data_IF_263951121943
#
_entry.id   IF_263951121943
#
_cell.length_a   1.000
_cell.length_b   1.000
_cell.length_c   1.000
_cell.angle_alpha   90.00
_cell.angle_beta   90.00
_cell.angle_gamma   90.00
#
_symmetry.space_group_name_H-M   'P 1'
#
loop_
_entity.id
_entity.type
_entity.pdbx_description
1 polymer ?
#
# COMPACT_ATOMS: atom_id res chain seq x y z
N UNK A 1 -28.87 1.07 5.43
CA UNK A 1 -28.90 1.32 3.74
C UNK A 1 -27.69 1.24 3.25
N UNK A 2 -27.44 0.57 2.45
CA UNK A 2 -26.86 -0.06 1.70
C UNK A 2 -26.15 1.06 0.67
N UNK A 3 -25.30 2.12 0.74
CA UNK A 3 -25.05 3.06 -0.13
C UNK A 3 -24.95 2.10 -1.16
N UNK A 4 -25.63 3.02 -2.71
CA UNK A 4 -25.00 2.39 -3.88
C UNK A 4 -23.49 2.24 -4.17
N UNK A 5 -23.07 0.78 -4.74
CA UNK A 5 -21.76 1.30 -5.19
C UNK A 5 -20.83 2.56 -6.31
N UNK A 6 -21.39 3.56 -6.30
CA UNK A 6 -21.11 4.19 -6.90
C UNK A 6 -19.58 4.76 -6.85
N UNK A 7 -18.79 4.89 -7.37
CA UNK A 7 -16.79 5.33 -7.48
C UNK A 7 -16.89 6.42 -5.99
N UNK A 8 -17.76 7.23 -5.83
CA UNK A 8 -17.56 8.24 -4.57
C UNK A 8 -17.75 7.37 -3.33
N UNK A 9 -19.06 6.12 -3.35
CA UNK A 9 -18.93 5.64 -1.91
C UNK A 9 -18.10 4.41 -2.04
N UNK A 10 -17.36 3.96 -3.21
CA UNK A 10 -16.38 3.37 -2.86
C UNK A 10 -14.50 3.78 -2.69
N UNK A 11 -14.61 4.88 -2.75
CA UNK A 11 -13.68 6.03 -2.47
C UNK A 11 -13.51 6.07 -0.96
N UNK A 12 -14.78 6.60 -1.03
CA UNK A 12 -15.29 6.81 0.68
C UNK A 12 -14.85 5.91 1.86
N UNK A 13 -15.08 4.70 1.29
CA UNK A 13 -15.29 2.99 2.03
C UNK A 13 -13.74 2.73 1.92
N UNK A 14 -12.53 3.88 1.38
CA UNK A 14 -11.71 2.84 1.26
C UNK A 14 -10.78 2.46 0.07
N UNK A 15 -11.48 2.13 -0.88
CA UNK A 15 -11.65 1.79 -2.07
C UNK A 15 -10.41 2.42 -3.35
N UNK A 16 -9.50 1.83 -3.67
CA UNK A 16 -8.74 2.95 -4.99
C UNK A 16 -8.96 1.48 -6.39
N UNK A 17 -8.63 2.55 -7.85
CA UNK A 17 -8.59 1.98 -8.51
C UNK A 17 -7.79 1.48 -8.92
N UNK A 18 -7.84 0.20 -9.42
CA UNK A 18 -6.50 -0.65 -9.87
C UNK A 18 -6.56 -0.75 -11.18
N UNK A 19 -5.48 -0.50 -12.26
CA UNK A 19 -5.05 -0.53 -13.19
C UNK A 19 -5.26 -2.14 -13.07
N UNK A 20 -5.20 -2.79 -14.58
CA UNK A 20 -5.37 -4.59 -15.29
C UNK A 20 -4.17 -4.91 -14.74
N UNK A 21 -2.81 -4.61 -14.85
CA UNK A 21 -1.86 -5.37 -14.03
C UNK A 21 -1.46 -5.08 -12.79
N UNK A 22 -1.67 -4.17 -12.01
CA UNK A 22 -1.48 -3.72 -10.87
C UNK A 22 -2.72 -5.10 -9.93
N UNK A 23 -3.90 -4.86 -10.40
CA UNK A 23 -4.72 -5.97 -9.56
C UNK A 23 -4.33 -7.87 -10.35
N UNK A 24 -3.37 -7.84 -11.29
CA UNK A 24 -3.08 -9.58 -11.56
C UNK A 24 -2.16 -9.54 -10.59
N UNK A 25 -1.39 -8.66 -10.03
CA UNK A 25 -0.30 -8.45 -9.47
C UNK A 25 -0.57 -8.70 -7.76
N UNK A 26 -1.29 -7.82 -7.39
CA UNK A 26 -1.70 -8.38 -6.07
C UNK A 26 -2.74 -9.67 -5.89
N UNK A 27 -3.46 -10.29 -7.02
CA UNK A 27 -3.94 -11.59 -7.17
C UNK A 27 -2.67 -12.78 -6.90
N UNK A 28 -1.78 -12.25 -7.89
CA UNK A 28 -0.57 -13.44 -7.55
C UNK A 28 0.49 -12.90 -6.36
N UNK A 29 0.19 -12.23 -5.41
CA UNK A 29 0.69 -11.87 -4.26
C UNK A 29 0.62 -12.60 -3.54
N UNK A 30 -1.28 -12.93 -3.47
CA UNK A 30 -2.08 -13.69 -2.29
C UNK A 30 -2.57 -12.76 -1.71
N UNK A 31 -3.21 -11.36 -2.20
CA UNK A 31 -4.35 -10.63 -1.90
C UNK A 31 -5.79 -11.49 -2.11
N UNK A 32 -6.45 -12.19 -0.99
CA UNK A 32 -8.04 -12.59 -1.15
C UNK A 32 -8.86 -11.50 -1.92
N UNK A 33 -9.07 -11.68 -2.91
CA UNK A 33 -10.46 -10.37 -3.48
C UNK A 33 -11.23 -9.40 -3.04
N UNK A 34 -10.65 -8.33 -2.76
CA UNK A 34 -11.02 -7.21 -2.19
C UNK A 34 -11.37 -6.39 -3.62
N UNK A 35 -11.57 -6.89 -4.88
CA UNK A 35 -11.88 -6.76 -6.28
C UNK A 35 -13.24 -6.47 -6.32
N UNK A 36 -13.80 -5.06 -6.18
CA UNK A 36 -14.57 -5.06 -7.03
C UNK A 36 -14.64 -4.43 -8.57
N UNK A 37 -16.07 -4.67 -9.08
CA UNK A 37 -16.25 -3.61 -10.32
C UNK A 37 -17.21 -2.84 -10.22
N UNK A 38 -16.36 -1.60 -10.45
CA UNK A 38 -17.22 -0.17 -10.53
C UNK A 38 -17.27 0.02 -12.08
N UNK A 39 -18.71 0.57 -11.62
CA UNK A 39 -19.31 1.27 -13.14
C UNK A 39 -18.39 2.31 -13.88
N UNK A 40 -17.93 1.98 -15.19
CA UNK A 40 -18.52 1.07 -15.73
C UNK A 40 -17.00 0.35 -16.39
N UNK A 41 -16.51 -0.81 -15.67
CA UNK A 41 -15.52 -1.52 -16.25
C UNK A 41 -14.10 -1.60 -15.10
N UNK A 42 -14.02 0.10 -14.38
CA UNK A 42 -13.32 0.06 -13.24
C UNK A 42 -12.84 -0.67 -12.41
N UNK A 43 -12.11 -1.42 -12.37
CA UNK A 43 -11.15 -2.45 -11.19
C UNK A 43 -10.81 -1.43 -9.58
N UNK A 44 -11.55 -1.86 -8.68
CA UNK A 44 -11.56 -1.26 -7.41
C UNK A 44 -10.81 -2.18 -6.35
N UNK A 45 -9.30 -1.63 -5.58
CA UNK A 45 -9.25 -2.73 -4.80
C UNK A 45 -9.19 -2.40 -2.91
N UNK A 46 -9.21 -2.86 -2.35
CA UNK A 46 -9.38 -2.61 -0.71
C UNK A 46 -8.47 -3.30 -0.16
N UNK A 47 -7.59 -2.72 1.04
CA UNK A 47 -7.10 -1.24 0.78
C UNK A 47 -6.72 -0.28 0.64
N UNK A 48 -6.74 0.93 0.40
CA UNK A 48 -6.02 2.10 -0.31
C UNK A 48 -4.07 2.10 -0.32
N UNK A 49 -4.19 1.43 0.44
CA UNK A 49 -2.51 1.29 1.54
C UNK A 49 -1.87 0.23 0.44
N UNK A 50 -2.46 -0.74 0.12
CA UNK A 50 -2.24 -1.89 -0.62
C UNK A 50 -1.83 -1.44 -1.78
N UNK A 51 -2.90 -0.68 -2.53
CA UNK A 51 -2.82 -0.80 -3.66
C UNK A 51 -1.99 0.64 -4.17
N UNK A 52 -1.60 1.73 -3.11
CA UNK A 52 -0.33 2.61 -3.32
C UNK A 52 0.84 1.87 -3.00
N UNK A 53 1.06 0.97 -1.90
CA UNK A 53 2.33 0.33 -2.04
C UNK A 53 2.75 -0.50 -3.49
N UNK A 54 1.73 -1.13 -4.18
CA UNK A 54 1.43 -1.75 -5.52
C UNK A 54 1.80 -0.61 -6.54
N UNK A 55 1.74 0.19 -6.83
CA UNK A 55 1.90 1.54 -7.38
C UNK A 55 3.38 1.53 -7.69
N UNK A 56 4.55 1.53 -9.20
CA UNK A 56 5.48 2.11 -8.75
C UNK A 56 6.03 3.16 -8.48
N UNK A 57 5.19 3.80 -8.74
CA UNK A 57 5.58 5.83 -8.24
C UNK A 57 6.20 5.53 -6.54
N UNK A 58 5.87 4.31 -5.92
CA UNK A 58 6.25 4.27 -4.22
C UNK A 58 7.73 3.42 -3.99
N UNK A 59 7.87 2.56 -5.54
CA UNK A 59 9.10 2.01 -5.39
C UNK A 59 10.50 3.24 -4.47
N UNK A 60 10.67 4.11 -4.79
CA UNK A 60 11.58 5.04 -4.42
C UNK A 60 11.93 4.98 -2.64
N UNK A 61 10.72 4.56 -2.23
CA UNK A 61 10.25 4.61 -0.62
C UNK A 61 10.84 2.95 -0.29
N UNK A 62 11.22 2.16 -0.87
CA UNK A 62 11.31 0.99 -0.73
C UNK A 62 12.97 1.08 -0.81
N UNK A 63 13.37 2.24 -1.76
CA UNK A 63 15.04 2.15 -1.37
C UNK A 63 15.36 3.14 -2.78
N UNK A 64 16.70 4.01 -2.78
CA UNK A 64 16.93 4.62 -3.78
C UNK A 64 17.68 3.94 -5.11
N UNK A 65 17.78 2.77 -5.31
CA UNK A 65 18.12 2.23 -6.19
C UNK A 65 16.62 1.43 -6.80
N UNK A 66 16.83 2.38 -8.31
CA UNK A 66 15.63 1.83 -8.74
C UNK A 66 15.80 0.42 -9.63
N UNK A 67 16.22 -0.57 -9.24
CA UNK A 67 16.78 -2.09 -9.60
C UNK A 67 15.58 -2.81 -9.20
N UNK A 68 16.15 -4.19 -9.68
CA UNK A 68 15.30 -5.61 -9.07
C UNK A 68 15.32 -5.91 -7.64
N UNK A 69 16.39 -5.33 -7.09
CA UNK A 69 16.29 -5.30 -5.41
C UNK A 69 15.28 -4.65 -4.78
N UNK A 70 15.35 -3.30 -5.08
CA UNK A 70 14.20 -2.08 -4.70
C UNK A 70 12.02 -3.34 -5.03
N UNK A 71 12.24 -3.93 -6.76
CA UNK A 71 10.71 -4.77 -6.72
C UNK A 71 10.94 -5.86 -5.80
N UNK A 72 11.73 -6.81 -5.54
CA UNK A 72 11.87 -7.85 -4.71
C UNK A 72 11.68 -7.62 -3.34
N UNK A 73 11.94 -6.12 -2.94
CA UNK A 73 11.41 -6.02 -1.46
C UNK A 73 10.03 -5.54 -1.61
N UNK A 74 9.54 -4.59 -3.21
CA UNK A 74 8.29 -4.64 -2.56
C UNK A 74 7.34 -5.67 -2.60
N UNK A 75 7.39 -6.60 -3.33
CA UNK A 75 6.81 -7.79 -3.52
C UNK A 75 6.72 -8.63 -2.42
N UNK A 76 7.81 -8.57 -1.60
CA UNK A 76 8.34 -9.12 -0.02
C UNK A 76 7.62 -8.54 0.52
N UNK A 77 7.27 -7.17 1.04
CA UNK A 77 6.31 -6.69 1.57
C UNK A 77 5.01 -6.94 1.39
N UNK A 78 4.66 -6.52 0.36
CA UNK A 78 3.44 -6.90 -0.24
C UNK A 78 2.68 -8.40 0.12
N UNK A 79 3.28 -9.03 -0.57
CA UNK A 79 3.26 -10.89 0.85
C UNK A 79 3.12 -10.72 2.21
N UNK A 80 3.59 -9.93 2.65
CA UNK A 80 3.97 -9.98 3.89
C UNK A 80 2.64 -9.72 5.03
N UNK A 81 1.94 -8.68 3.71
CA UNK A 81 1.22 -7.92 3.97
C UNK A 81 -0.59 -8.81 4.08
N UNK A 82 -0.63 -9.52 2.13
CA UNK A 82 -1.02 -10.64 2.53
C UNK A 82 -1.24 -11.98 2.94
N UNK A 83 -0.05 -12.24 4.08
CA UNK A 83 -0.11 -12.76 5.22
C UNK A 83 -0.97 -12.70 6.05
N UNK A 84 -0.70 -11.58 6.70
CA UNK A 84 -1.44 -11.05 7.46
C UNK A 84 -2.44 -9.87 7.80
N UNK A 85 -3.87 -10.50 8.16
CA UNK A 85 -4.51 -9.42 7.89
C UNK A 85 -4.69 -8.66 8.92
N UNK A 86 -4.21 -8.78 10.08
CA UNK A 86 -3.87 -7.49 11.00
C UNK A 86 -2.73 -6.62 10.54
N UNK A 87 -1.93 -7.25 10.04
CA UNK A 87 -0.69 -5.96 9.80
C UNK A 87 -2.11 -5.08 8.27
N UNK A 88 -2.82 -5.59 7.57
CA UNK A 88 -3.46 -4.70 6.19
C UNK A 88 -4.54 -4.26 6.86
N UNK A 89 -4.97 -4.26 8.15
CA UNK A 89 -5.87 -3.42 8.61
C UNK A 89 -5.30 -2.17 9.64
N UNK A 90 -4.13 -2.60 9.93
CA UNK A 90 -3.66 -2.13 10.70
C UNK A 90 -2.72 -0.47 9.55
N UNK A 91 -2.34 -0.73 8.52
CA UNK A 91 -1.99 0.27 7.00
C UNK A 91 -3.35 0.89 7.30
N UNK A 92 -4.59 0.20 6.67
CA UNK A 92 -5.60 0.62 6.39
C UNK A 92 -5.84 1.62 7.66
N UNK A 93 -6.04 1.79 8.83
CA UNK A 93 -5.58 2.64 9.75
C UNK A 93 -5.46 3.68 9.66
N UNK A 94 -3.94 3.38 9.65
CA UNK A 94 -2.86 4.33 9.64
C UNK A 94 -2.92 5.28 8.47
N UNK A 95 -3.59 4.70 6.92
CA UNK A 95 -4.37 5.61 5.66
C UNK A 95 -4.96 6.35 6.16
N UNK A 96 -5.99 6.12 6.77
CA UNK A 96 -7.29 6.65 6.89
C UNK A 96 -7.31 7.66 7.83
N UNK A 97 -6.62 7.43 9.36
CA UNK A 97 -6.02 8.50 10.35
C UNK A 97 -5.38 9.93 9.72
N UNK A 98 -4.53 9.75 8.80
CA UNK A 98 -4.16 10.93 8.04
C UNK A 98 -4.41 11.72 7.15
N UNK A 99 -6.17 11.65 6.77
CA UNK A 99 -6.88 11.63 5.63
C UNK A 99 -6.27 11.07 4.35
N UNK A 100 -6.92 11.51 3.23
CA UNK A 100 -6.87 11.01 1.99
C UNK A 100 -5.22 12.54 1.48
N UNK A 101 -4.92 12.84 2.12
CA UNK A 101 -3.51 13.63 2.05
C UNK A 101 -2.57 12.45 1.35
N UNK A 102 -2.66 12.21 -0.26
CA UNK A 102 -1.61 10.85 -0.29
C UNK A 102 -0.10 11.30 -0.21
N UNK A 103 0.28 12.26 0.60
CA UNK A 103 1.34 12.24 0.70
C UNK A 103 1.77 11.54 2.10
N UNK A 104 1.17 12.55 2.64
CA UNK A 104 1.66 12.18 4.47
C UNK A 104 1.22 11.00 4.78
N UNK A 105 -0.12 10.55 4.46
CA UNK A 105 -0.64 8.62 4.66
C UNK A 105 0.39 7.79 4.13
N UNK A 106 1.18 7.95 2.97
CA UNK A 106 1.78 7.33 2.68
C UNK A 106 3.13 6.94 3.25
N UNK A 107 3.82 8.45 3.26
CA UNK A 107 4.64 8.52 4.35
C UNK A 107 4.46 7.79 5.82
N UNK A 108 3.17 7.78 6.45
CA UNK A 108 3.23 7.14 7.37
C UNK A 108 2.83 5.61 7.46
N UNK A 109 2.01 5.35 6.27
CA UNK A 109 1.78 3.70 6.34
C UNK A 109 3.42 3.47 5.82
N UNK A 110 4.51 3.89 5.29
CA UNK A 110 5.93 3.55 4.64
C UNK A 110 7.04 3.48 6.33
N UNK A 111 6.38 4.43 7.33
CA UNK A 111 7.57 4.21 8.78
C UNK A 111 6.28 3.35 9.39
N UNK A 112 5.31 3.09 9.38
CA UNK A 112 4.53 1.98 9.52
C UNK A 112 5.07 0.13 9.70
N UNK A 113 5.56 0.26 8.58
CA UNK A 113 5.75 -0.76 7.55
C UNK A 113 7.95 -0.88 7.67
N UNK A 114 8.35 -0.18 7.79
CA UNK A 114 9.39 -0.17 8.15
C UNK A 114 9.51 -0.86 9.93
N UNK A 115 8.82 -0.04 10.69
CA UNK A 115 8.61 -0.46 11.67
C UNK A 115 8.00 -2.30 12.34
N UNK A 116 7.20 -2.22 11.58
CA UNK A 116 6.81 -3.82 11.80
C UNK A 116 7.08 -4.89 10.82
N UNK A 117 7.98 -4.95 9.90
CA UNK A 117 8.71 -5.73 8.84
C UNK A 117 10.26 -5.10 8.65
N UNK A 118 11.13 -4.82 9.75
CA UNK A 118 12.26 -4.36 9.72
C UNK A 118 13.19 -5.15 9.00
N UNK A 119 13.14 -6.52 9.03
CA UNK A 119 13.72 -7.40 8.12
C UNK A 119 13.90 -7.22 6.79
N UNK A 120 12.57 -6.89 6.34
CA UNK A 120 12.60 -6.30 4.72
C UNK A 120 13.56 -5.01 4.39
N UNK A 121 13.39 -4.37 5.27
CA UNK A 121 14.15 -2.44 5.41
C UNK A 121 15.56 -2.60 5.86
N UNK A 122 16.19 -3.61 6.41
CA UNK A 122 17.65 -3.52 7.39
C UNK A 122 17.43 -2.11 7.71
N UNK A 123 18.80 -1.98 7.60
CA UNK A 123 19.04 -0.61 8.24
C UNK A 123 18.83 0.61 7.16
N UNK A 124 17.82 0.69 6.67
CA UNK A 124 16.78 2.11 5.84
C UNK A 124 16.54 3.22 7.06
N UNK A 125 17.47 3.73 7.49
CA UNK A 125 16.91 4.99 8.36
C UNK A 125 15.80 5.90 7.57
N UNK A 126 14.78 6.10 7.86
CA UNK A 126 13.58 6.97 7.32
C UNK A 126 14.02 7.86 6.68
N UNK A 127 13.94 8.65 5.64
CA UNK A 127 14.42 9.64 4.92
C UNK A 127 13.89 10.94 5.98
N UNK A 128 15.35 11.45 6.81
CA UNK A 128 15.50 12.62 7.56
C UNK A 128 15.75 12.25 9.08
N UNK A 129 16.41 10.99 9.25
CA UNK A 129 17.23 10.47 10.63
C UNK A 129 18.52 10.65 10.19
N UNK A 130 19.37 11.42 8.99
CA UNK A 130 20.63 11.71 8.87
C UNK A 130 20.92 13.30 9.77
N UNK A 131 21.12 13.05 10.82
CA UNK A 131 21.42 14.08 11.73
C UNK A 131 21.41 13.79 13.49
N UNK A 132 21.60 12.42 13.84
CA UNK A 132 21.90 11.80 15.19
C UNK A 132 23.00 11.55 15.19
N UNK A 133 24.37 11.44 14.76
CA UNK A 133 25.47 11.46 15.40
C UNK A 133 26.19 12.34 16.06
N UNK A 134 26.91 11.82 16.75
CA UNK A 134 27.06 12.90 18.22
C UNK A 134 28.48 13.97 17.73
#
# INVERSE_FOLDING_TARGET
MTTPWTEQGMRQNGYRECSGSMHALLKDLGFAEHARRGPPYVRFWYPAAVVAMASERYLVWFGPEADRATVDRRDATLRAIAADPELEAALYAVWVSYGTSNADAAHAVFMYLMEALPELFGCLLPPGARGLRG
#
